data_IF_105445137825
#
_entry.id   IF_105445137825
#
_cell.length_a   1.000
_cell.length_b   1.000
_cell.length_c   1.000
_cell.angle_alpha   90.00
_cell.angle_beta   90.00
_cell.angle_gamma   90.00
#
_symmetry.space_group_name_H-M   'P 1'
#
loop_
_entity.id
_entity.type
_entity.pdbx_description
1 polymer ?
#
# COMPACT_ATOMS: atom_id res chain seq x y z
N UNK A 1 -12.05 -35.80 7.78
CA UNK A 1 -12.92 -34.70 7.92
C UNK A 1 -12.08 -33.63 8.38
N UNK A 2 -10.78 -33.33 9.27
CA UNK A 2 -10.28 -32.76 9.58
C UNK A 2 -9.10 -32.41 8.39
N UNK A 3 -8.80 -32.78 7.63
CA UNK A 3 -7.91 -32.71 6.51
C UNK A 3 -7.83 -31.69 5.00
N UNK A 4 -9.49 -31.92 5.61
CA UNK A 4 -9.78 -30.98 4.06
C UNK A 4 -9.88 -29.39 4.52
N UNK A 5 -10.56 -29.57 5.47
CA UNK A 5 -10.65 -27.69 6.33
C UNK A 5 -9.11 -27.03 6.56
N UNK A 6 -8.23 -27.74 7.00
CA UNK A 6 -6.93 -27.57 6.88
C UNK A 6 -6.53 -26.74 5.65
N UNK A 7 -7.01 -27.75 4.77
CA UNK A 7 -6.21 -27.65 2.91
C UNK A 7 -7.05 -25.98 2.72
N UNK A 8 -8.75 -26.04 2.57
CA UNK A 8 -9.08 -25.14 2.68
C UNK A 8 -8.68 -23.81 3.34
N UNK A 9 -8.26 -23.67 4.61
CA UNK A 9 -7.84 -22.49 5.68
C UNK A 9 -6.66 -22.03 4.77
N UNK A 10 -5.80 -22.99 4.42
CA UNK A 10 -4.24 -22.55 3.99
C UNK A 10 -4.20 -22.23 2.33
N UNK A 11 -5.44 -22.40 1.76
CA UNK A 11 -5.64 -21.33 0.84
C UNK A 11 -6.15 -20.04 0.80
N UNK A 12 -7.19 -20.31 1.53
CA UNK A 12 -7.18 -18.82 2.25
C UNK A 12 -6.59 -18.25 3.08
N UNK A 13 -5.01 -18.66 2.90
CA UNK A 13 -3.69 -17.82 3.46
C UNK A 13 -3.97 -16.49 2.32
N UNK A 14 -4.36 -15.08 2.79
CA UNK A 14 -4.24 -14.16 1.91
C UNK A 14 -4.16 -14.19 0.76
N UNK A 15 -5.45 -14.64 -0.12
CA UNK A 15 -5.68 -13.59 -1.37
C UNK A 15 -5.01 -12.28 -0.79
N UNK A 16 -4.12 -11.89 -1.34
CA UNK A 16 -3.81 -10.43 -1.68
C UNK A 16 -4.66 -9.89 -2.68
N UNK A 17 -5.91 -9.82 -2.35
CA UNK A 17 -6.71 -8.93 -3.09
C UNK A 17 -6.38 -7.56 -3.72
N UNK A 18 -5.64 -7.86 -4.88
CA UNK A 18 -4.63 -7.02 -5.43
C UNK A 18 -5.60 -6.03 -5.97
N UNK A 19 -5.75 -4.95 -4.64
CA UNK A 19 -6.75 -4.03 -4.92
C UNK A 19 -5.27 -2.84 -5.65
N UNK A 20 -6.14 -2.23 -6.64
CA UNK A 20 -5.93 -1.19 -7.73
C UNK A 20 -6.10 0.34 -7.49
N UNK A 21 -5.44 1.05 -7.62
CA UNK A 21 -5.85 3.09 -7.71
C UNK A 21 -5.75 3.24 -8.46
N UNK A 22 -6.54 3.97 -9.74
CA UNK A 22 -6.53 4.96 -11.10
C UNK A 22 -6.36 6.51 -10.27
N UNK A 23 -4.79 6.29 -11.20
CA UNK A 23 -4.99 7.82 -10.81
C UNK A 23 -5.08 9.15 -11.23
N UNK A 24 -5.30 10.53 -10.70
CA UNK A 24 -6.21 11.58 -10.70
C UNK A 24 -4.84 12.52 -11.61
N UNK A 25 -5.89 13.06 -12.54
CA UNK A 25 -4.34 14.61 -12.82
C UNK A 25 -4.29 15.32 -11.91
N UNK A 26 -2.42 15.08 -11.49
CA UNK A 26 -1.62 16.53 -10.54
C UNK A 26 -1.33 15.64 -9.38
N UNK A 27 -1.65 14.89 -9.00
CA UNK A 27 -1.51 13.62 -7.97
C UNK A 27 -0.64 13.63 -7.86
N UNK A 28 0.36 13.00 -6.68
CA UNK A 28 1.58 12.88 -6.19
C UNK A 28 1.57 11.67 -5.30
N UNK A 29 2.59 10.98 -5.16
CA UNK A 29 2.45 9.50 -4.07
C UNK A 29 1.84 9.73 -2.70
N UNK A 30 2.64 11.06 -2.26
CA UNK A 30 2.04 11.20 -1.17
C UNK A 30 0.90 11.49 -0.66
N UNK A 31 -0.10 12.19 -2.03
CA UNK A 31 -1.76 12.26 -2.09
C UNK A 31 -2.70 11.12 -2.17
N UNK A 32 -1.63 10.41 -2.73
CA UNK A 32 -2.33 8.73 -3.36
C UNK A 32 -2.14 7.97 -1.78
N UNK A 33 -1.23 8.30 -1.23
CA UNK A 33 -0.87 7.20 0.09
C UNK A 33 -1.77 7.79 1.18
N UNK A 34 -2.15 9.15 1.18
CA UNK A 34 -2.72 9.60 2.23
C UNK A 34 -4.36 9.25 1.90
N UNK A 35 -5.10 8.94 0.57
CA UNK A 35 -6.37 8.24 0.11
C UNK A 35 -6.50 7.24 0.14
N UNK A 36 -5.36 6.34 -0.37
CA UNK A 36 -5.79 4.83 0.36
C UNK A 36 -5.29 4.35 1.52
N UNK A 37 -4.38 4.68 2.68
CA UNK A 37 -3.72 4.21 3.44
C UNK A 37 -4.45 4.84 4.89
N UNK A 38 -4.62 6.08 4.69
CA UNK A 38 -4.86 7.49 5.54
C UNK A 38 -3.92 8.10 6.31
N UNK A 39 -2.75 7.76 5.39
CA UNK A 39 -1.17 8.12 5.93
C UNK A 39 -0.33 8.44 4.77
N UNK A 40 0.29 10.11 4.42
CA UNK A 40 1.27 10.05 3.87
C UNK A 40 2.56 9.59 4.08
N UNK A 41 2.59 9.21 5.27
CA UNK A 41 3.74 8.10 5.61
C UNK A 41 4.49 7.08 4.59
N UNK A 42 3.08 6.43 3.99
CA UNK A 42 2.99 5.06 2.77
C UNK A 42 3.22 5.49 1.67
N UNK A 43 3.69 6.38 1.12
CA UNK A 43 4.29 6.81 0.10
C UNK A 43 5.39 6.35 -0.54
N UNK A 44 6.37 6.17 0.58
CA UNK A 44 7.40 5.45 0.35
C UNK A 44 6.58 3.65 -0.07
N UNK A 45 6.18 3.10 1.05
CA UNK A 45 5.32 1.75 0.56
C UNK A 45 5.19 1.34 -0.60
N UNK A 46 4.15 2.99 -0.81
CA UNK A 46 3.33 2.81 -2.20
C UNK A 46 4.12 2.69 -3.65
N UNK A 47 5.29 3.26 -3.68
CA UNK A 47 6.52 3.38 -4.62
C UNK A 47 6.95 1.72 -4.65
N UNK A 48 7.28 1.58 -3.10
CA UNK A 48 8.11 -0.03 -3.42
C UNK A 48 7.32 -0.50 -4.17
N UNK A 49 5.84 -0.95 -3.98
CA UNK A 49 4.82 -1.82 -4.75
C UNK A 49 4.79 -1.26 -6.60
N UNK A 50 5.24 -0.24 -6.88
CA UNK A 50 4.75 0.59 -7.98
C UNK A 50 6.35 0.81 -8.75
N UNK A 51 7.26 0.14 -8.83
CA UNK A 51 8.38 0.43 -9.28
C UNK A 51 8.58 1.25 -10.76
N UNK A 52 7.59 0.70 -11.67
CA UNK A 52 7.42 1.04 -13.15
C UNK A 52 6.86 2.68 -13.13
N UNK A 53 6.29 3.18 -11.89
CA UNK A 53 5.93 4.27 -11.94
C UNK A 53 7.28 5.36 -11.71
N UNK A 54 7.81 4.98 -10.79
CA UNK A 54 9.03 5.95 -10.56
C UNK A 54 9.05 7.29 -10.95
N UNK A 55 9.38 6.85 -12.30
CA UNK A 55 9.36 7.96 -13.27
C UNK A 55 8.38 8.80 -12.88
N UNK A 56 7.12 9.17 -12.58
CA UNK A 56 6.30 10.30 -12.27
C UNK A 56 6.36 10.73 -10.73
N UNK A 57 7.38 11.66 -11.32
CA UNK A 57 6.23 12.98 -9.98
C UNK A 57 5.22 13.47 -9.78
N UNK A 58 4.41 13.65 -11.12
CA UNK A 58 3.19 13.92 -10.81
C UNK A 58 2.54 13.11 -11.68
N UNK A 59 1.44 12.58 -11.32
CA UNK A 59 0.48 11.35 -12.04
C UNK A 59 -0.50 12.38 -12.86
N UNK A 60 -0.16 11.90 -14.20
CA UNK A 60 -1.41 12.11 -14.96
C UNK A 60 -2.63 11.16 -14.93
N UNK A 61 -3.57 11.46 -15.37
CA UNK A 61 -5.04 10.57 -15.28
C UNK A 61 -4.98 9.33 -15.50
N UNK A 62 -4.82 8.32 -15.04
CA UNK A 62 -5.66 6.83 -15.74
C UNK A 62 -4.53 5.84 -15.64
N UNK A 63 -3.17 6.20 -14.68
CA UNK A 63 -2.46 5.12 -14.56
C UNK A 63 -2.86 4.57 -13.06
N UNK A 64 -2.92 2.99 -13.61
CA UNK A 64 -3.39 2.05 -12.35
C UNK A 64 -1.79 1.86 -11.43
N UNK A 65 -2.14 2.04 -10.04
CA UNK A 65 -0.90 1.74 -9.24
C UNK A 65 -1.81 0.32 -8.36
N UNK A 66 -0.64 -0.42 -7.97
CA UNK A 66 -0.88 -1.75 -7.41
C UNK A 66 -1.04 -0.67 -5.54
N UNK A 67 -2.11 -1.18 -4.92
CA UNK A 67 -2.20 -0.95 -3.40
C UNK A 67 -2.72 -2.22 -2.37
N UNK A 68 -1.46 -2.94 -2.54
CA UNK A 68 -1.30 -3.67 -1.26
C UNK A 68 -1.82 -3.38 -0.14
N UNK A 69 -2.55 -4.57 0.80
CA UNK A 69 -2.98 -3.81 2.04
C UNK A 69 -1.84 -3.90 2.84
N UNK A 70 -1.72 -2.95 3.75
CA UNK A 70 -0.90 -2.88 5.08
C UNK A 70 -0.53 -4.18 5.42
N UNK A 71 0.46 -4.39 5.96
CA UNK A 71 1.33 -5.65 6.87
C UNK A 71 0.95 -5.61 8.40
N UNK A 72 0.07 -5.96 8.88
CA UNK A 72 0.19 -6.38 10.03
C UNK A 72 0.88 -5.61 11.41
N UNK A 73 1.56 -5.14 11.04
CA UNK A 73 2.55 -4.83 12.13
C UNK A 73 3.75 -3.53 11.51
N UNK A 74 3.63 -2.72 12.15
CA UNK A 74 3.64 -1.62 13.44
C UNK A 74 3.44 -0.20 12.90
N UNK A 75 2.06 0.40 13.54
CA UNK A 75 1.96 2.17 13.44
C UNK A 75 3.12 2.43 14.41
N UNK A 76 4.39 2.23 14.57
CA UNK A 76 5.31 2.57 15.79
C UNK A 76 6.56 3.01 14.66
N UNK A 77 6.82 4.08 13.47
CA UNK A 77 7.80 4.94 13.68
C UNK A 77 8.59 4.89 14.37
N UNK A 78 9.12 4.68 15.43
CA UNK A 78 10.01 4.95 16.53
C UNK A 78 10.56 6.42 15.70
N UNK A 79 9.88 7.24 16.34
CA UNK A 79 10.62 8.57 15.96
C UNK A 79 12.08 9.08 16.62
N UNK A 80 12.75 9.44 16.32
CA UNK A 80 13.82 9.99 16.59
C UNK A 80 13.90 10.55 18.02
N UNK A 81 13.99 10.53 19.12
CA UNK A 81 14.31 11.80 20.12
C UNK A 81 13.85 13.40 19.91
N UNK A 82 14.26 13.59 18.99
CA UNK A 82 14.26 15.05 18.67
C UNK A 82 12.94 15.19 17.90
N UNK A 83 11.72 14.49 17.64
CA UNK A 83 11.11 14.61 17.15
C UNK A 83 9.84 14.74 17.91
N UNK A 84 10.06 14.63 19.26
CA UNK A 84 9.20 14.14 20.50
C UNK A 84 9.16 15.68 21.23
N UNK A 85 8.22 16.88 20.27
CA UNK A 85 7.71 17.88 21.14
C UNK A 85 6.73 18.77 20.97
#
# INVERSE_FOLDING_TARGET
>A
MQFFTEQILALTRKEDFMNTYTTIQGQTWDIIALEVYRSEFYAGYLMSQNGKALNYFIFPEGVILNIPELPESEATVEQPDWRSE
#
